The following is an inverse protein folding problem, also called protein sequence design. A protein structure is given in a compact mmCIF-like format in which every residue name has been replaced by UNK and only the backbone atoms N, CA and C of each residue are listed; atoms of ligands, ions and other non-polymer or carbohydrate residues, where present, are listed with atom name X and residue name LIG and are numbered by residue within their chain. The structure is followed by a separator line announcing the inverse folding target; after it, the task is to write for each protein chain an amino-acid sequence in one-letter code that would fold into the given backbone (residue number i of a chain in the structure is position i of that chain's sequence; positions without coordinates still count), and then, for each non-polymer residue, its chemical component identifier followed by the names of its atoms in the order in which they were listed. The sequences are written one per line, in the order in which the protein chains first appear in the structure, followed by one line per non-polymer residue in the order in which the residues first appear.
data_IF_049885703418
#
_entry.id   IF_049885703418
#
_cell.length_a   1.000
_cell.length_b   1.000
_cell.length_c   1.000
_cell.angle_alpha   90.00
_cell.angle_beta   90.00
_cell.angle_gamma   90.00
#
_symmetry.space_group_name_H-M   'P 1'
#
loop_
_entity.id
_entity.type
_entity.pdbx_description
1 polymer ?
#
# COMPACT_ATOMS: atom_id res chain seq x y z
N UNK A 1 -19.73 41.66 -76.23
CA UNK A 1 -18.32 40.91 -76.09
C UNK A 1 -18.54 39.48 -75.22
N UNK A 2 -18.35 38.63 -75.97
CA UNK A 2 -19.10 37.27 -75.11
C UNK A 2 -17.71 36.95 -74.31
N UNK A 3 -18.18 36.30 -72.78
CA UNK A 3 -17.67 36.03 -71.77
C UNK A 3 -17.49 34.34 -71.71
N UNK A 4 -16.00 34.20 -72.05
CA UNK A 4 -15.56 32.98 -72.09
C UNK A 4 -15.02 32.37 -70.81
N UNK A 5 -16.12 31.16 -70.22
CA UNK A 5 -15.63 31.02 -69.07
C UNK A 5 -14.30 30.26 -69.00
N UNK A 6 -13.20 30.92 -68.13
CA UNK A 6 -12.18 30.38 -67.45
C UNK A 6 -12.28 29.47 -67.05
N UNK A 7 -12.40 28.02 -67.03
CA UNK A 7 -11.88 27.32 -65.67
C UNK A 7 -10.79 27.33 -65.28
N UNK A 8 -10.37 27.73 -63.93
CA UNK A 8 -9.45 27.35 -62.68
C UNK A 8 -9.43 26.14 -62.02
N UNK A 9 -9.24 25.27 -62.56
CA UNK A 9 -8.47 24.27 -61.61
C UNK A 9 -7.19 24.63 -60.43
N UNK A 10 -8.00 24.60 -59.15
CA UNK A 10 -7.60 24.20 -58.26
C UNK A 10 -7.24 23.32 -57.72
N UNK A 11 -5.91 22.48 -57.87
CA UNK A 11 -5.39 21.70 -56.74
C UNK A 11 -5.26 22.02 -55.60
N UNK A 12 -6.12 21.25 -54.80
CA UNK A 12 -5.99 21.27 -53.22
C UNK A 12 -5.14 20.22 -52.85
N UNK A 13 -3.37 19.80 -52.84
CA UNK A 13 -3.25 18.75 -52.06
C UNK A 13 -3.34 18.87 -50.01
N UNK A 14 -4.42 18.14 -50.11
CA UNK A 14 -4.19 17.63 -48.62
C UNK A 14 -3.52 16.80 -47.91
N UNK A 15 -2.29 17.57 -47.24
CA UNK A 15 -1.94 16.34 -46.50
C UNK A 15 -2.45 15.60 -45.50
N UNK A 16 -3.25 14.92 -45.51
CA UNK A 16 -3.50 13.53 -45.00
C UNK A 16 -2.46 13.03 -44.20
N UNK A 17 -2.47 13.33 -43.01
CA UNK A 17 -1.69 12.88 -41.90
C UNK A 17 -2.02 11.03 -42.02
N UNK A 18 -1.18 10.68 -42.02
CA UNK A 18 -0.83 8.85 -41.82
C UNK A 18 -1.85 8.69 -40.69
N UNK A 19 -2.00 7.68 -40.50
CA UNK A 19 -2.53 7.26 -39.33
C UNK A 19 -1.57 6.77 -38.38
N UNK A 20 -0.28 5.98 -39.32
CA UNK A 20 0.98 5.57 -37.98
C UNK A 20 1.55 7.28 -37.67
N UNK A 21 1.52 8.11 -38.48
CA UNK A 21 2.51 9.48 -37.87
C UNK A 21 1.28 10.19 -36.74
N UNK A 22 0.29 10.25 -36.61
CA UNK A 22 -0.64 10.50 -35.39
C UNK A 22 -0.83 9.67 -34.60
N UNK A 23 -0.44 8.02 -34.86
CA UNK A 23 0.23 7.49 -33.41
C UNK A 23 1.48 7.38 -32.76
N UNK A 24 2.34 7.78 -33.69
CA UNK A 24 3.71 8.10 -32.86
C UNK A 24 3.56 9.62 -32.44
N UNK A 25 3.24 10.50 -32.93
CA UNK A 25 2.97 11.94 -31.95
C UNK A 25 2.24 11.54 -30.61
N UNK A 26 0.96 10.94 -30.56
CA UNK A 26 0.09 10.34 -29.47
C UNK A 26 1.14 9.73 -28.69
N UNK A 27 2.07 9.18 -28.95
CA UNK A 27 2.87 7.98 -27.75
C UNK A 27 4.21 9.17 -27.43
N UNK A 28 4.17 10.11 -28.54
CA UNK A 28 5.11 11.09 -27.73
C UNK A 28 4.95 11.82 -26.74
N UNK A 29 3.40 12.25 -26.82
CA UNK A 29 2.80 13.23 -25.46
C UNK A 29 2.27 12.68 -24.64
N UNK A 30 2.68 10.96 -24.61
CA UNK A 30 2.09 10.28 -23.23
C UNK A 30 3.16 11.05 -22.16
N UNK A 31 2.87 10.80 -21.20
CA UNK A 31 3.59 10.81 -19.83
C UNK A 31 3.92 9.18 -19.47
N UNK A 32 5.02 8.56 -18.58
CA UNK A 32 5.82 7.66 -18.53
C UNK A 32 4.66 6.44 -17.92
N UNK A 33 3.77 6.85 -17.50
CA UNK A 33 2.86 5.95 -16.64
C UNK A 33 2.11 5.98 -17.35
N UNK A 34 0.99 7.00 -17.93
CA UNK A 34 0.59 6.42 -19.22
C UNK A 34 0.78 5.48 -20.55
N UNK A 35 1.89 5.59 -20.85
CA UNK A 35 2.61 4.92 -21.68
C UNK A 35 2.55 3.53 -21.00
N UNK A 36 2.74 3.43 -20.07
CA UNK A 36 2.72 2.08 -19.35
C UNK A 36 1.50 0.90 -19.32
N UNK A 37 0.52 1.96 -19.40
CA UNK A 37 -0.93 1.55 -18.82
C UNK A 37 -1.73 1.09 -20.43
N UNK A 38 -0.98 2.45 -21.90
CA UNK A 38 -0.97 1.61 -22.90
C UNK A 38 -0.44 0.62 -23.08
N UNK A 39 0.92 0.16 -22.71
CA UNK A 39 1.83 -0.57 -23.12
C UNK A 39 0.29 -2.09 -22.94
N UNK A 40 0.16 -1.90 -21.30
CA UNK A 40 -0.91 -3.13 -20.75
C UNK A 40 -1.93 -3.36 -21.16
N UNK A 41 -2.81 -2.01 -21.44
CA UNK A 41 -3.84 -2.11 -22.33
C UNK A 41 -3.77 -3.30 -23.69
N UNK A 42 -2.67 -2.54 -24.88
CA UNK A 42 -2.34 -3.36 -26.08
C UNK A 42 -2.11 -4.51 -25.57
N UNK A 43 -1.85 -5.06 -24.58
CA UNK A 43 -1.16 -6.45 -24.53
C UNK A 43 -2.15 -7.33 -23.99
N UNK A 44 -2.98 -6.46 -23.35
CA UNK A 44 -4.48 -7.39 -22.78
C UNK A 44 -5.61 -7.78 -24.40
N UNK A 45 -5.23 -6.24 -25.13
CA UNK A 45 -6.05 -6.74 -26.75
C UNK A 45 -5.08 -7.60 -27.87
N UNK A 46 -4.54 -7.78 -27.83
CA UNK A 46 -3.28 -8.40 -28.65
C UNK A 46 -2.51 -9.47 -27.97
N UNK A 47 -3.23 -10.84 -28.13
CA UNK A 47 -2.88 -12.11 -27.17
C UNK A 47 -1.73 -13.12 -27.92
N UNK A 48 -1.43 -12.33 -29.02
CA UNK A 48 0.27 -12.35 -29.40
C UNK A 48 1.23 -11.67 -28.69
N UNK A 49 1.18 -10.23 -27.91
CA UNK A 49 2.60 -9.94 -27.21
C UNK A 49 2.51 -10.44 -25.80
N UNK A 50 3.65 -10.59 -25.42
CA UNK A 50 4.10 -10.97 -23.89
C UNK A 50 4.57 -10.33 -23.55
N UNK A 51 4.66 -10.16 -22.04
CA UNK A 51 5.71 -8.96 -21.35
C UNK A 51 6.85 -10.19 -21.56
N UNK A 52 7.83 -9.08 -21.81
CA UNK A 52 9.41 -9.94 -21.45
C UNK A 52 9.52 -10.15 -19.80
N UNK A 53 9.11 -10.91 -19.11
CA UNK A 53 9.84 -11.20 -18.07
C UNK A 53 11.61 -11.28 -18.33
N UNK A 54 11.81 -10.52 -16.98
CA UNK A 54 13.37 -10.96 -16.92
C UNK A 54 13.97 -12.01 -16.93
N UNK A 55 14.59 -13.07 -18.03
CA UNK A 55 14.50 -13.94 -17.66
C UNK A 55 16.25 -14.11 -17.02
N UNK A 56 15.93 -14.50 -15.72
CA UNK A 56 17.23 -14.79 -14.59
C UNK A 56 18.34 -15.01 -15.60
N UNK A 57 19.25 -14.47 -16.40
CA UNK A 57 20.31 -15.25 -16.86
C UNK A 57 21.42 -14.66 -16.11
N UNK A 58 21.59 -15.31 -14.78
CA UNK A 58 23.09 -15.57 -14.04
C UNK A 58 24.10 -16.35 -15.13
N UNK A 59 24.73 -15.43 -15.79
CA UNK A 59 25.61 -15.38 -16.43
C UNK A 59 25.94 -14.74 -17.75
N UNK A 60 26.14 -13.46 -17.61
CA UNK A 60 26.95 -13.08 -19.03
C UNK A 60 27.87 -11.22 -18.26
N UNK A 61 29.10 -12.46 -18.10
CA UNK A 61 30.62 -10.93 -18.39
C UNK A 61 29.87 -9.04 -17.90
N UNK A 62 30.73 -8.80 -16.53
CA UNK A 62 31.49 -7.20 -17.07
C UNK A 62 32.24 -7.08 -17.78
N UNK A 63 32.03 -5.87 -18.96
CA UNK A 63 32.83 -4.94 -18.99
C UNK A 63 32.12 -3.74 -20.09
N UNK A 64 32.10 -2.71 -19.52
CA UNK A 64 31.72 -1.74 -20.46
C UNK A 64 30.75 -0.52 -20.96
N UNK A 65 30.62 -0.28 -20.01
CA UNK A 65 29.93 1.41 -19.64
C UNK A 65 30.44 2.38 -20.53
N UNK A 66 29.83 3.15 -21.35
CA UNK A 66 30.47 4.42 -22.08
C UNK A 66 29.76 5.40 -21.00
N UNK A 67 30.88 5.96 -20.38
CA UNK A 67 31.01 7.19 -19.93
C UNK A 67 30.86 8.55 -20.69
N UNK A 68 29.58 9.92 -20.43
CA UNK A 68 29.88 10.30 -21.86
C UNK A 68 28.58 10.85 -21.75
N UNK A 69 27.90 11.94 -20.61
CA UNK A 69 27.19 13.39 -21.30
C UNK A 69 26.01 13.95 -20.48
N UNK A 70 26.01 15.17 -19.37
CA UNK A 70 25.70 15.29 -18.14
C UNK A 70 25.06 16.35 -18.98
N UNK A 71 25.09 17.30 -20.24
CA UNK A 71 24.66 18.30 -20.96
C UNK A 71 23.54 18.42 -21.42
N UNK A 72 22.47 17.10 -21.21
CA UNK A 72 21.34 16.87 -22.34
C UNK A 72 20.44 17.74 -20.95
N UNK A 73 20.45 17.76 -19.77
CA UNK A 73 19.09 17.34 -19.28
C UNK A 73 19.43 18.84 -18.82
N UNK A 74 19.72 19.81 -19.07
CA UNK A 74 19.21 20.66 -18.75
C UNK A 74 18.72 22.02 -19.77
N UNK A 75 18.36 21.65 -20.88
CA UNK A 75 17.71 21.93 -21.98
C UNK A 75 15.68 21.71 -21.61
N UNK A 76 16.06 20.74 -21.09
CA UNK A 76 14.28 20.22 -21.06
C UNK A 76 13.25 21.01 -19.82
N UNK A 77 13.77 21.37 -18.89
CA UNK A 77 13.17 22.12 -17.77
C UNK A 77 13.12 23.91 -17.73
N UNK A 78 13.55 24.17 -18.97
CA UNK A 78 13.56 25.78 -19.12
C UNK A 78 12.39 26.15 -20.07
N UNK A 79 11.52 25.04 -20.55
CA UNK A 79 10.62 25.38 -21.83
C UNK A 79 9.41 24.47 -20.93
N UNK A 80 8.71 24.22 -19.83
CA UNK A 80 8.20 23.67 -19.69
C UNK A 80 6.66 24.40 -18.76
N UNK A 81 6.77 25.66 -18.66
CA UNK A 81 5.94 26.60 -18.57
C UNK A 81 4.73 27.13 -19.02
N UNK A 82 4.73 26.83 -20.47
CA UNK A 82 3.18 27.40 -21.25
C UNK A 82 2.86 26.08 -21.91
N UNK A 83 1.49 25.61 -21.26
CA UNK A 83 0.55 25.64 -21.77
C UNK A 83 -0.56 26.16 -22.43
N UNK A 84 -0.69 26.76 -23.41
CA UNK A 84 -1.35 27.65 -24.09
C UNK A 84 -2.63 27.19 -23.91
N UNK A 85 -3.70 28.31 -23.86
CA UNK A 85 -4.68 27.65 -24.68
C UNK A 85 -5.44 28.08 -25.58
N UNK A 86 -6.06 26.72 -26.43
CA UNK A 86 -6.66 26.31 -27.61
C UNK A 86 -6.76 27.82 -28.45
N UNK A 87 -7.40 28.85 -28.04
CA UNK A 87 -7.41 30.40 -28.77
C UNK A 87 -5.94 30.84 -28.80
N UNK A 88 -4.88 30.76 -28.03
CA UNK A 88 -3.51 31.28 -27.62
C UNK A 88 -2.86 30.22 -28.94
N UNK A 89 -2.65 29.44 -29.02
CA UNK A 89 -2.35 28.17 -29.97
C UNK A 89 -2.80 29.19 -31.35
N UNK A 90 -4.14 29.15 -31.84
CA UNK A 90 -4.64 29.30 -33.09
C UNK A 90 -4.13 30.81 -33.19
N UNK A 91 -4.07 31.95 -32.22
CA UNK A 91 -3.63 33.46 -32.62
C UNK A 91 -2.25 33.43 -33.11
N UNK A 92 -1.92 32.64 -32.50
CA UNK A 92 0.27 32.35 -32.67
C UNK A 92 0.26 31.81 -34.41
N UNK A 93 -0.73 31.07 -34.43
CA UNK A 93 -0.96 30.06 -35.85
C UNK A 93 -1.47 31.08 -37.53
N UNK A 94 -2.12 32.36 -37.01
CA UNK A 94 -2.90 33.10 -37.20
C UNK A 94 -4.29 32.55 -38.10
N UNK A 95 -4.81 31.43 -37.76
CA UNK A 95 -5.84 30.45 -37.86
C UNK A 95 -7.19 30.73 -36.86
N UNK A 96 -8.16 30.56 -37.65
CA UNK A 96 -8.80 29.85 -36.71
C UNK A 96 -9.27 28.66 -35.75
N UNK A 97 -9.74 28.91 -34.68
CA UNK A 97 -9.52 27.47 -33.51
C UNK A 97 -10.03 26.66 -34.09
N UNK A 98 -11.30 26.41 -35.17
CA UNK A 98 -12.04 26.09 -35.82
C UNK A 98 -11.23 24.43 -36.74
N UNK A 99 -10.44 25.56 -37.36
CA UNK A 99 -9.37 24.72 -38.08
C UNK A 99 -8.30 23.87 -37.47
N UNK A 100 -8.19 24.44 -36.05
CA UNK A 100 -7.02 23.86 -35.46
C UNK A 100 -7.91 22.11 -34.28
N UNK A 101 -8.57 22.96 -34.07
CA UNK A 101 -9.43 21.78 -33.29
C UNK A 101 -10.76 20.88 -33.77
N UNK A 102 -11.10 20.81 -35.07
CA UNK A 102 -12.32 20.10 -35.58
C UNK A 102 -13.11 19.70 -34.77
N UNK A 103 -12.35 18.48 -33.72
CA UNK A 103 -13.42 17.83 -33.33
C UNK A 103 -14.29 18.09 -31.68
N UNK A 104 -13.92 19.73 -31.74
CA UNK A 104 -14.60 20.29 -30.45
C UNK A 104 -15.93 21.06 -30.91
N UNK A 105 -16.27 21.64 -32.22
CA UNK A 105 -17.32 22.40 -32.37
C UNK A 105 -18.48 21.32 -33.12
N UNK A 106 -18.52 20.32 -32.83
CA UNK A 106 -19.91 19.38 -33.28
C UNK A 106 -20.47 19.13 -31.95
N UNK A 107 -19.69 19.49 -30.69
CA UNK A 107 -20.79 19.19 -28.94
C UNK A 107 -21.30 20.42 -28.35
N UNK A 108 -21.23 21.30 -29.01
CA UNK A 108 -21.75 22.75 -28.34
C UNK A 108 -23.07 23.24 -29.21
N UNK A 109 -23.36 22.37 -30.28
CA UNK A 109 -25.06 22.17 -30.70
C UNK A 109 -25.82 21.89 -30.46
N UNK A 110 -25.65 20.73 -29.51
CA UNK A 110 -26.71 19.62 -28.44
C UNK A 110 -27.58 20.46 -27.59
N UNK A 111 -26.54 21.99 -27.20
CA UNK A 111 -26.76 22.06 -25.80
C UNK A 111 -28.25 23.28 -25.34
N UNK A 112 -28.66 23.32 -26.46
CA UNK A 112 -29.97 24.23 -26.56
C UNK A 112 -31.34 23.83 -26.54
N UNK A 113 -31.16 21.97 -26.84
CA UNK A 113 -32.94 21.18 -26.44
C UNK A 113 -33.22 21.00 -24.68
N UNK A 114 -32.57 21.26 -24.17
CA UNK A 114 -32.93 20.37 -22.66
C UNK A 114 -32.81 21.13 -21.84
N UNK A 115 -34.14 22.48 -21.25
CA UNK A 115 -33.73 23.38 -20.13
C UNK A 115 -34.16 22.44 -19.09
N UNK A 116 -33.64 21.81 -18.43
CA UNK A 116 -33.80 21.45 -16.83
C UNK A 116 -32.99 22.32 -15.73
N UNK A 117 -33.66 22.68 -14.69
CA UNK A 117 -32.50 23.25 -13.72
C UNK A 117 -32.11 22.25 -12.76
N UNK A 118 -30.92 21.20 -13.36
CA UNK A 118 -30.05 20.87 -13.12
C UNK A 118 -28.96 21.53 -11.69
N UNK A 119 -28.95 21.87 -10.67
CA UNK A 119 -28.29 22.53 -9.88
C UNK A 119 -26.68 21.90 -10.69
N UNK A 120 -25.93 22.82 -10.74
CA UNK A 120 -24.50 22.49 -11.37
C UNK A 120 -24.11 22.02 -9.58
N UNK A 121 -23.65 21.28 -9.06
CA UNK A 121 -22.54 21.21 -8.33
C UNK A 121 -21.26 21.23 -9.41
N UNK A 122 -20.36 22.52 -8.45
CA UNK A 122 -19.28 22.46 -9.09
C UNK A 122 -18.36 21.34 -8.63
N UNK A 123 -18.68 20.02 -9.96
CA UNK A 123 -16.82 19.44 -9.25
C UNK A 123 -15.86 20.28 -9.85
N UNK A 124 -15.17 20.64 -8.37
CA UNK A 124 -13.75 20.69 -8.58
C UNK A 124 -12.92 19.43 -8.70
N UNK A 125 -12.41 19.35 -9.52
CA UNK A 125 -11.04 18.44 -9.71
C UNK A 125 -10.71 17.95 -8.54
N UNK A 126 -10.89 18.27 -7.45
CA UNK A 126 -10.42 17.86 -6.24
C UNK A 126 -11.76 16.88 -5.50
N UNK A 127 -12.05 16.38 -6.48
CA UNK A 127 -13.42 15.11 -5.77
C UNK A 127 -12.39 13.89 -5.63
N UNK A 128 -12.21 13.41 -4.70
CA UNK A 128 -11.80 12.02 -4.69
C UNK A 128 -12.39 11.01 -4.96
N UNK A 129 -11.73 10.54 -5.83
CA UNK A 129 -12.14 8.85 -6.62
C UNK A 129 -13.15 8.58 -5.45
N UNK A 130 -13.89 7.86 -6.12
CA UNK A 130 -14.56 7.26 -4.98
C UNK A 130 -13.95 5.58 -4.93
N UNK A 131 -13.12 5.13 -5.51
CA UNK A 131 -12.05 3.97 -5.81
C UNK A 131 -10.96 4.32 -4.63
N UNK A 132 -10.89 5.37 -3.74
CA UNK A 132 -9.88 6.02 -2.75
C UNK A 132 -10.50 5.67 -2.05
N UNK A 133 -11.92 5.38 -1.77
CA UNK A 133 -12.32 5.05 -0.30
C UNK A 133 -12.20 3.51 -0.24
N UNK A 134 -11.23 2.64 -0.71
CA UNK A 134 -11.06 1.17 -0.31
C UNK A 134 -11.00 1.44 1.14
N UNK A 135 -11.31 0.60 1.82
CA UNK A 135 -11.80 0.48 3.08
C UNK A 135 -10.42 0.00 3.68
N UNK A 136 -9.61 0.98 4.12
CA UNK A 136 -8.41 0.58 5.12
C UNK A 136 -8.84 -0.81 6.31
N UNK A 137 -8.16 -2.24 5.62
CA UNK A 137 -8.33 -3.02 6.52
C UNK A 137 -8.67 -2.66 8.35
N UNK A 138 -8.96 -3.40 9.28
CA UNK A 138 -9.06 -3.16 10.02
C UNK A 138 -7.72 -3.62 11.18
N UNK A 139 -7.25 -2.76 11.73
CA UNK A 139 -5.89 -2.13 12.40
C UNK A 139 -5.94 -3.01 13.49
N UNK A 140 -4.87 -3.43 14.12
CA UNK A 140 -4.69 -4.35 15.40
C UNK A 140 -5.47 -3.67 16.45
N UNK A 141 -5.04 -2.54 16.48
CA UNK A 141 -5.59 -1.74 17.51
C UNK A 141 -7.02 -1.69 17.48
N UNK A 142 -8.09 -1.26 16.14
CA UNK A 142 -9.12 -1.57 16.51
C UNK A 142 -9.77 -2.65 16.60
N UNK A 143 -8.89 -4.13 15.81
CA UNK A 143 -9.37 -5.24 16.50
C UNK A 143 -9.47 -6.06 18.23
N UNK A 144 -8.68 -5.21 18.75
CA UNK A 144 -8.41 -5.42 20.12
C UNK A 144 -9.25 -4.39 20.77
N UNK A 145 -9.36 -3.54 20.19
CA UNK A 145 -10.86 -2.36 21.20
C UNK A 145 -12.15 -2.88 20.85
N UNK A 146 -12.28 -3.67 19.44
CA UNK A 146 -13.89 -4.19 19.59
C UNK A 146 -13.71 -5.43 20.26
N UNK A 147 -12.83 -6.01 20.18
CA UNK A 147 -12.90 -7.38 21.70
C UNK A 147 -12.53 -6.77 23.34
N UNK A 148 -12.04 -6.23 23.45
CA UNK A 148 -12.01 -5.26 24.93
C UNK A 148 -13.34 -4.95 25.37
N UNK A 149 -14.42 -4.38 23.87
CA UNK A 149 -15.45 -3.88 24.28
C UNK A 149 -16.55 -5.19 24.68
N UNK A 150 -15.94 -6.38 24.56
CA UNK A 150 -17.16 -7.63 24.88
C UNK A 150 -16.67 -8.03 25.61
N UNK A 151 -15.64 -7.87 26.61
CA UNK A 151 -14.93 -8.80 27.43
C UNK A 151 -14.99 -8.18 27.81
N UNK A 152 -14.94 -6.75 28.19
CA UNK A 152 -14.95 -5.83 29.76
C UNK A 152 -16.32 -4.94 29.90
N UNK A 153 -17.20 -5.52 31.17
CA UNK A 153 -18.66 -4.69 31.45
C UNK A 153 -18.23 -3.20 31.90
N UNK A 154 -17.18 -3.54 32.90
CA UNK A 154 -16.83 -2.23 33.79
C UNK A 154 -16.36 -0.92 32.82
N UNK A 155 -16.51 0.63 33.10
CA UNK A 155 -16.09 1.34 32.26
C UNK A 155 -14.94 1.77 32.58
N UNK A 156 -14.21 1.40 34.01
CA UNK A 156 -13.02 1.53 34.19
C UNK A 156 -11.69 0.54 33.59
N UNK A 157 -12.21 -0.66 33.58
CA UNK A 157 -11.06 -1.54 32.88
C UNK A 157 -11.67 -1.52 31.41
N UNK A 158 -12.00 -1.02 30.39
CA UNK A 158 -12.54 -0.76 29.38
C UNK A 158 -11.92 0.75 29.12
N UNK A 159 -11.33 1.51 30.11
CA UNK A 159 -10.64 2.92 29.78
C UNK A 159 -8.76 2.26 30.47
N UNK A 160 -8.50 0.88 31.06
CA UNK A 160 -7.67 1.21 31.49
C UNK A 160 -6.70 -0.04 30.03
N UNK A 161 -8.12 -1.14 29.58
CA UNK A 161 -7.56 -1.95 28.39
C UNK A 161 -7.40 -0.91 26.90
N UNK A 162 -7.76 0.28 26.58
CA UNK A 162 -7.51 1.28 26.47
C UNK A 162 -6.39 1.57 26.02
N UNK A 163 -5.78 1.87 27.04
CA UNK A 163 -4.82 2.70 27.33
C UNK A 163 -2.85 1.54 27.26
N UNK A 164 -3.45 0.15 27.51
CA UNK A 164 -2.70 -1.03 27.27
C UNK A 164 -2.52 -0.60 25.91
N UNK A 165 -3.67 -0.61 25.06
CA UNK A 165 -3.65 -0.97 23.45
C UNK A 165 -3.09 0.03 22.78
N UNK A 166 -3.01 1.22 23.08
CA UNK A 166 -2.46 2.55 22.63
C UNK A 166 -0.56 2.29 22.92
N UNK A 167 -0.59 1.37 24.21
CA UNK A 167 0.77 1.23 24.58
C UNK A 167 1.77 0.23 24.11
N UNK A 168 0.80 -0.76 22.92
CA UNK A 168 1.29 -1.69 22.02
C UNK A 168 2.25 -1.43 20.83
N UNK A 169 3.30 -2.17 20.59
CA UNK A 169 4.53 -2.23 19.58
C UNK A 169 3.54 -2.51 17.88
N UNK A 170 4.17 -2.69 17.14
CA UNK A 170 3.43 -2.70 15.85
C UNK A 170 3.52 -4.16 16.18
N UNK A 171 4.48 -5.14 16.84
CA UNK A 171 4.73 -6.76 16.74
C UNK A 171 3.59 -7.04 18.06
N UNK A 172 3.06 -5.93 18.96
CA UNK A 172 1.80 -6.39 19.85
C UNK A 172 2.57 -6.65 21.13
N UNK A 173 4.03 -6.67 21.36
CA UNK A 173 4.33 -6.33 23.10
C UNK A 173 3.83 -5.08 23.71
N UNK A 174 3.83 -5.14 24.85
CA UNK A 174 3.49 -4.51 25.43
C UNK A 174 5.03 -3.57 26.01
N UNK A 175 5.14 -1.96 25.75
CA UNK A 175 6.42 -1.52 25.78
C UNK A 175 6.15 -0.24 27.29
N UNK A 176 4.67 -0.35 28.06
CA UNK A 176 4.51 0.28 29.06
C UNK A 176 4.87 -0.65 30.30
N UNK A 177 5.25 0.06 31.81
CA UNK A 177 5.47 -0.73 32.54
C UNK A 177 3.90 -0.22 33.56
N UNK A 178 3.34 -1.16 34.02
CA UNK A 178 1.97 -1.46 34.97
C UNK A 178 1.87 -0.38 35.77
N UNK A 179 3.24 0.22 36.60
CA UNK A 179 3.42 0.58 37.52
C UNK A 179 2.97 1.90 36.88
N UNK A 180 3.69 2.78 36.37
CA UNK A 180 3.68 3.73 35.10
C UNK A 180 2.49 4.39 34.94
N UNK A 181 1.42 3.10 34.22
CA UNK A 181 -0.09 3.21 33.80
C UNK A 181 -1.19 3.24 34.75
N UNK A 182 -0.35 2.83 35.81
CA UNK A 182 -1.40 2.90 37.06
C UNK A 182 -1.39 4.21 37.30
N UNK A 183 -0.49 5.09 37.89
CA UNK A 183 -0.61 6.66 38.15
C UNK A 183 -0.46 7.40 37.03
N UNK A 184 -0.27 6.92 35.93
CA UNK A 184 -1.02 8.31 34.87
C UNK A 184 -2.60 7.43 34.84
N UNK A 185 -3.12 6.65 34.98
CA UNK A 185 -4.49 6.39 34.91
C UNK A 185 -5.43 6.68 36.61
N UNK A 186 -4.95 6.65 37.77
CA UNK A 186 -4.93 7.22 39.14
C UNK A 186 -6.08 5.83 39.77
N UNK A 187 -5.40 4.42 39.26
CA UNK A 187 -6.20 3.73 39.25
C UNK A 187 -4.82 2.57 40.30
N UNK A 188 -5.26 1.42 40.95
CA UNK A 188 -4.49 0.48 41.96
C UNK A 188 -3.85 -0.74 40.99
N UNK A 189 -2.38 -0.76 41.34
CA UNK A 189 -1.69 -1.71 39.97
C UNK A 189 -2.39 -2.83 40.11
N UNK A 190 -3.08 -3.49 41.29
CA UNK A 190 -3.91 -5.02 41.14
C UNK A 190 -5.26 -4.67 40.17
N UNK A 191 -5.90 -3.62 39.86
CA UNK A 191 -6.70 -3.37 38.53
C UNK A 191 -6.12 -3.48 37.25
N UNK A 192 -5.10 -2.74 37.22
CA UNK A 192 -4.25 -3.00 35.59
C UNK A 192 -3.96 -4.46 35.62
N UNK A 193 -3.21 -5.24 36.65
CA UNK A 193 -3.02 -6.75 36.11
C UNK A 193 -4.46 -7.24 36.17
N UNK A 194 -5.04 -7.44 36.86
CA UNK A 194 -6.51 -7.91 36.28
C UNK A 194 -6.78 -7.58 35.02
N UNK A 195 -7.12 -6.45 34.77
CA UNK A 195 -7.06 -5.97 33.43
C UNK A 195 -6.16 -6.60 31.93
N UNK A 196 -4.63 -6.29 32.59
CA UNK A 196 -3.69 -7.33 31.67
C UNK A 196 -4.24 -8.36 31.18
N UNK A 197 -4.18 -9.55 32.39
CA UNK A 197 -4.53 -10.87 32.47
C UNK A 197 -5.83 -11.41 31.18
N UNK A 198 -7.15 -10.69 31.55
CA UNK A 198 -8.05 -10.75 31.25
C UNK A 198 -7.79 -10.33 29.39
N UNK A 199 -7.00 -8.89 28.67
CA UNK A 199 -6.50 -8.55 27.92
C UNK A 199 -5.67 -9.88 27.14
N UNK A 200 -5.10 -10.31 28.01
CA UNK A 200 -3.95 -11.32 27.34
C UNK A 200 -4.56 -12.59 26.87
N UNK A 201 -5.98 -12.94 27.21
CA UNK A 201 -6.59 -14.08 26.69
C UNK A 201 -7.82 -13.49 25.15
N UNK A 202 -6.75 -12.05 24.67
CA UNK A 202 -7.79 -11.51 23.29
C UNK A 202 -6.88 -12.34 22.00
N UNK A 203 -7.74 -12.19 21.10
CA UNK A 203 -6.80 -12.72 19.96
C UNK A 203 -6.06 -11.33 19.05
N UNK A 204 -5.03 -11.65 18.52
CA UNK A 204 -4.29 -13.08 18.36
C UNK A 204 -3.50 -13.18 19.25
N UNK A 205 -3.58 -14.42 19.76
CA UNK A 205 -2.91 -15.40 20.52
C UNK A 205 -1.30 -15.13 21.09
N UNK A 206 -1.14 -14.40 22.20
CA UNK A 206 0.35 -13.72 22.81
C UNK A 206 0.51 -12.30 22.65
N UNK A 207 -0.86 -11.93 22.44
CA UNK A 207 -0.81 -10.37 22.44
C UNK A 207 -0.59 -9.62 23.97
N UNK A 208 -0.41 -8.31 23.92
CA UNK A 208 -0.02 -7.77 25.62
C UNK A 208 1.12 -8.85 26.23
N UNK A 209 1.78 -9.47 25.46
CA UNK A 209 3.20 -9.96 26.14
C UNK A 209 4.28 -8.85 26.08
N UNK A 210 4.85 -8.87 27.50
CA UNK A 210 6.15 -8.07 27.91
C UNK A 210 7.19 -8.56 27.13
N UNK A 211 7.32 -9.76 27.09
CA UNK A 211 8.32 -10.35 26.37
C UNK A 211 8.43 -11.52 25.52
N UNK A 212 9.41 -11.88 24.74
CA UNK A 212 8.98 -13.30 23.61
C UNK A 212 9.00 -14.14 24.28
N UNK A 213 9.31 -14.91 25.61
CA UNK A 213 8.97 -15.58 26.52
C UNK A 213 7.58 -16.23 26.98
N UNK A 214 6.86 -14.61 27.71
CA UNK A 214 5.32 -14.50 27.82
C UNK A 214 4.70 -14.58 26.80
N UNK A 215 4.74 -14.05 25.39
CA UNK A 215 4.17 -14.25 24.35
C UNK A 215 4.19 -15.95 24.05
N UNK A 216 5.50 -16.84 23.79
CA UNK A 216 4.79 -17.76 23.39
C UNK A 216 4.30 -18.80 24.69
N UNK A 217 4.71 -17.96 26.25
CA UNK A 217 3.53 -19.19 26.79
C UNK A 217 2.38 -18.48 27.46
N UNK A 218 2.25 -17.30 26.88
CA UNK A 218 0.45 -17.49 26.10
C UNK A 218 -0.27 -18.20 25.01
N UNK A 219 0.70 -18.25 24.35
CA UNK A 219 0.00 -19.04 22.91
C UNK A 219 -0.01 -20.98 23.43
N UNK A 220 0.98 -21.14 24.12
CA UNK A 220 0.85 -22.55 24.32
C UNK A 220 -0.01 -22.28 25.41
N UNK A 221 -0.52 -22.05 26.53
CA UNK A 221 -1.60 -21.95 27.20
C UNK A 221 -3.36 -22.11 26.79
N UNK A 222 -2.86 -20.97 25.41
CA UNK A 222 -4.63 -21.09 24.82
C UNK A 222 -4.73 -22.57 23.97
N UNK A 223 -3.28 -22.89 23.73
CA UNK A 223 -3.68 -24.39 23.05
C UNK A 223 -3.63 -25.85 23.90
N UNK A 224 -3.35 -25.37 25.05
CA UNK A 224 -3.49 -26.40 26.13
C UNK A 224 -2.06 -27.41 26.05
N UNK A 225 -1.39 -26.41 25.96
CA UNK A 225 0.59 -27.56 25.67
C UNK A 225 1.04 -26.72 26.44
N UNK A 226 0.53 -25.89 27.42
CA UNK A 226 1.79 -25.48 28.42
C UNK A 226 2.25 -26.60 29.49
N UNK A 227 3.30 -27.59 28.99
CA UNK A 227 3.59 -28.63 29.43
C UNK A 227 4.59 -28.18 31.05
N UNK A 228 4.74 -28.50 31.96
CA UNK A 228 6.12 -28.16 32.87
C UNK A 228 7.45 -28.30 32.43
N UNK A 229 7.36 -29.25 31.04
CA UNK A 229 9.08 -29.09 30.70
C UNK A 229 9.14 -27.82 29.46
N UNK A 230 8.29 -27.49 28.44
CA UNK A 230 7.89 -26.32 28.57
C UNK A 230 8.19 -25.22 28.22
N UNK A 231 7.45 -25.17 29.94
CA UNK A 231 7.53 -24.21 30.73
C UNK A 231 9.07 -23.75 31.56
N UNK A 232 9.85 -24.97 31.62
CA UNK A 232 11.21 -25.13 31.68
C UNK A 232 11.92 -24.83 30.55
N UNK A 233 11.86 -24.74 29.57
CA UNK A 233 12.45 -24.94 28.30
C UNK A 233 12.25 -23.17 27.98
N UNK A 234 11.26 -22.66 28.12
CA UNK A 234 10.86 -20.97 28.15
C UNK A 234 11.67 -20.08 28.97
N UNK A 235 11.76 -20.37 30.31
CA UNK A 235 12.32 -20.23 31.00
C UNK A 235 13.98 -19.79 31.07
N UNK A 236 14.54 -20.44 30.33
CA UNK A 236 15.88 -21.11 29.51
C UNK A 236 16.08 -21.10 28.25
N UNK A 237 15.48 -20.07 27.47
CA UNK A 237 15.50 -19.63 26.31
C UNK A 237 16.71 -18.91 25.88
N UNK A 238 17.53 -18.27 26.76
CA UNK A 238 19.04 -17.64 26.56
C UNK A 238 19.77 -18.78 26.55
N UNK A 239 19.84 -20.10 26.98
CA UNK A 239 20.71 -21.19 26.73
C UNK A 239 20.31 -21.81 25.67
N UNK A 240 19.12 -21.78 25.12
CA UNK A 240 19.23 -22.16 23.78
C UNK A 240 19.53 -21.16 22.66
N UNK A 241 19.54 -19.97 22.90
CA UNK A 241 20.53 -19.09 22.25
C UNK A 241 21.90 -18.92 21.79
N UNK A 242 22.34 -19.44 23.11
CA UNK A 242 23.50 -19.78 23.55
C UNK A 242 24.19 -21.35 22.95
N UNK A 243 23.46 -21.93 21.82
CA UNK A 243 23.40 -23.16 21.65
C UNK A 243 24.06 -24.53 22.49
N UNK A 244 23.45 -24.09 24.08
CA UNK A 244 24.06 -24.95 24.98
C UNK A 244 23.16 -25.82 25.54
N UNK A 245 22.55 -26.95 24.33
CA UNK A 245 21.62 -27.68 24.26
C UNK A 245 21.42 -28.77 26.01
N UNK A 246 23.00 -29.68 25.81
CA UNK A 246 23.43 -30.52 26.83
C UNK A 246 23.01 -29.95 28.49
N UNK A 247 23.09 -28.55 28.70
CA UNK A 247 22.43 -28.11 29.61
C UNK A 247 21.26 -27.71 30.14
N UNK A 248 20.79 -27.61 29.01
CA UNK A 248 19.30 -27.50 28.91
C UNK A 248 18.25 -28.74 29.12
N UNK A 249 18.86 -29.72 28.70
CA UNK A 249 18.07 -31.55 28.34
C UNK A 249 18.60 -31.39 30.32
N UNK A 250 19.92 -31.11 30.65
CA UNK A 250 19.71 -31.78 32.44
C UNK A 250 18.66 -30.87 33.19
N UNK A 251 19.01 -29.36 32.84
CA UNK A 251 17.90 -28.38 33.72
C UNK A 251 16.57 -28.72 33.56
N UNK A 252 16.11 -29.15 32.37
CA UNK A 252 14.35 -29.63 31.80
C UNK A 252 14.16 -30.81 32.26
N UNK A 253 15.12 -31.57 32.37
CA UNK A 253 14.97 -33.01 32.67
C UNK A 253 14.61 -33.95 31.65
N UNK A 254 14.48 -33.43 30.41
CA UNK A 254 14.01 -33.86 28.75
C UNK A 254 15.25 -34.80 28.55
N UNK A 255 14.72 -36.14 27.20
CA UNK A 255 15.62 -36.34 26.29
C UNK A 255 15.92 -35.64 25.16
N UNK A 256 16.65 -35.70 24.03
CA UNK A 256 16.72 -35.09 22.99
C UNK A 256 16.00 -35.52 21.68
N UNK A 257 15.21 -36.26 22.29
CA UNK A 257 13.83 -36.50 21.35
C UNK A 257 13.04 -35.91 21.46
N UNK A 258 12.60 -35.78 22.86
CA UNK A 258 11.40 -34.62 23.59
C UNK A 258 11.95 -33.16 23.38
N UNK A 259 13.37 -32.68 23.68
CA UNK A 259 13.83 -30.96 23.19
C UNK A 259 13.81 -30.99 21.65
N UNK A 260 14.12 -31.81 20.46
CA UNK A 260 13.39 -31.95 19.42
C UNK A 260 12.08 -31.43 18.81
N UNK A 261 11.20 -32.42 19.62
CA UNK A 261 10.02 -32.18 19.52
C UNK A 261 9.35 -30.80 19.88
N UNK A 262 9.56 -30.21 21.67
CA UNK A 262 9.02 -29.09 22.01
C UNK A 262 9.64 -27.94 20.14
N UNK A 263 10.79 -27.72 20.78
CA UNK A 263 11.59 -26.89 19.18
C UNK A 263 10.55 -26.81 18.17
N UNK A 264 10.20 -28.02 17.36
CA UNK A 264 9.30 -27.99 16.30
C UNK A 264 8.10 -27.58 16.80
N UNK A 265 7.58 -27.69 17.96
CA UNK A 265 6.50 -26.68 18.33
C UNK A 265 6.27 -25.23 18.60
N UNK A 266 7.45 -24.67 19.30
CA UNK A 266 8.23 -23.32 19.42
C UNK A 266 8.11 -22.55 17.85
N UNK A 267 8.54 -23.41 16.74
CA UNK A 267 8.73 -23.08 15.49
C UNK A 267 7.45 -22.93 14.60
N UNK A 268 6.33 -23.34 15.06
CA UNK A 268 5.20 -23.42 14.16
C UNK A 268 4.85 -22.20 15.35
N UNK A 269 4.65 -22.10 16.29
CA UNK A 269 4.10 -20.33 16.65
C UNK A 269 4.98 -19.26 16.07
N UNK A 270 4.05 -18.11 16.34
CA UNK A 270 4.21 -16.72 15.34
C UNK A 270 5.00 -15.92 16.96
N UNK A 271 6.10 -15.33 16.82
CA UNK A 271 6.74 -14.76 17.59
C UNK A 271 6.18 -13.10 17.37
N UNK A 272 5.55 -13.10 16.31
CA UNK A 272 5.03 -11.26 16.36
C UNK A 272 3.77 -11.47 15.48
N UNK A 273 2.50 -11.50 16.49
CA UNK A 273 1.00 -11.77 15.99
C UNK A 273 0.91 -10.54 15.42
N UNK A 274 1.00 -9.44 15.58
CA UNK A 274 0.80 -7.82 15.45
C UNK A 274 1.05 -7.74 13.63
N UNK A 275 2.16 -8.22 13.07
CA UNK A 275 2.41 -7.52 11.99
C UNK A 275 1.20 -8.93 10.91
N UNK A 276 0.31 -9.01 11.33
CA UNK A 276 -0.99 -9.63 10.49
C UNK A 276 -1.89 -8.58 10.59
N UNK A 277 -1.97 -7.71 11.51
CA UNK A 277 -3.02 -6.56 10.81
C UNK A 277 -2.08 -5.30 10.29
N UNK A 278 -0.58 -5.28 10.22
CA UNK A 278 -0.21 -4.10 10.07
C UNK A 278 0.02 -3.93 8.22
N UNK A 279 -1.60 -3.81 8.14
CA UNK A 279 -1.77 -3.48 6.42
C UNK A 279 -1.71 -2.05 6.41
N UNK A 280 -0.54 -1.79 5.94
CA UNK A 280 0.01 -0.37 6.30
C UNK A 280 -1.52 0.69 5.86
N UNK A 281 -1.12 1.65 6.72
CA UNK A 281 -1.74 3.04 6.39
C UNK A 281 -0.79 3.77 5.15
N UNK A 282 -1.23 3.63 4.08
CA UNK A 282 -0.46 4.48 3.27
C UNK A 282 -0.88 6.50 3.37
N UNK A 283 -0.28 6.85 4.07
CA UNK A 283 -0.04 8.07 3.98
C UNK A 283 0.14 8.92 2.92
#
# INVERSE_FOLDING_TARGET
MALTPRLEMRQAQSLTLTPQLMQSIRLLQLSHLELNAFVEAELLRNPLLESAEPENNSDRDADQGPTGNEDFAEDLVQHGEHLDAAGDIATSMDTEVDNVFPEQVGQDSVREATHAPAIRGHQSEDAPDIEQYVASGTTLAEHLAAQTNLIFSHPADRIIARSLIDNLDEAGYLCADCQQLAEQLGTEIEDVEAVLEAAQTCEPAGVFARNVTECLALQLREKDRLDPMMQGLLDNLGLLANHELPKLMKLVGCTADDLADMLAELKRLDPKPGLRFDGAPAQ
#
